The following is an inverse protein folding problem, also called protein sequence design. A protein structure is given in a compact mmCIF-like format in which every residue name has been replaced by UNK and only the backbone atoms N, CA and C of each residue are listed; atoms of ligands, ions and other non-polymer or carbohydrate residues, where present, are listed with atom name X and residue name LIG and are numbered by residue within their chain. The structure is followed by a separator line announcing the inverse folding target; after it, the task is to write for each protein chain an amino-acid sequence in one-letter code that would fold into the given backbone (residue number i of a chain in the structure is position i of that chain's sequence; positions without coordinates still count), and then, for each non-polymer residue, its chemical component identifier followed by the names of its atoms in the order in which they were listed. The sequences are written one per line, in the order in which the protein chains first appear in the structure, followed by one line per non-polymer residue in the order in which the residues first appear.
data_IF_828577455544
#
_entry.id   IF_828577455544
#
_cell.length_a   1.000
_cell.length_b   1.000
_cell.length_c   1.000
_cell.angle_alpha   90.00
_cell.angle_beta   90.00
_cell.angle_gamma   90.00
#
_symmetry.space_group_name_H-M   'P 1'
#
loop_
_entity.id
_entity.type
_entity.pdbx_description
1 polymer ?
#
# COMPACT_ATOMS: atom_id res chain seq x y z
N UNK A 1 -17.62 -10.52 -10.13
CA UNK A 1 -17.22 -10.95 -8.16
C UNK A 1 -16.15 -10.01 -8.43
N UNK A 2 -16.29 -9.36 -6.62
CA UNK A 2 -14.69 -8.64 -6.43
C UNK A 2 -14.04 -10.19 -5.88
N UNK A 3 -12.73 -10.10 -6.33
CA UNK A 3 -12.10 -10.94 -5.72
C UNK A 3 -11.89 -11.46 -3.59
N UNK A 4 -11.84 -12.16 -3.15
CA UNK A 4 -12.03 -12.26 -2.02
C UNK A 4 -10.24 -12.00 -1.64
N UNK A 5 -10.14 -10.89 -0.82
CA UNK A 5 -8.95 -10.08 -0.78
C UNK A 5 -7.65 -11.33 0.45
N UNK A 6 -8.71 -11.82 1.07
CA UNK A 6 -8.52 -12.24 2.08
C UNK A 6 -7.53 -13.70 1.96
N UNK A 7 -8.27 -14.51 0.63
CA UNK A 7 -7.53 -15.79 0.19
C UNK A 7 -6.75 -15.33 -1.33
N UNK A 8 -6.78 -13.99 -2.15
CA UNK A 8 -5.59 -14.41 -3.10
C UNK A 8 -4.73 -13.60 -3.21
N UNK A 9 -4.05 -14.33 -3.73
CA UNK A 9 -2.29 -14.04 -3.69
C UNK A 9 -2.22 -13.81 -5.80
N UNK A 10 -1.77 -12.36 -5.55
CA UNK A 10 -1.63 -12.04 -7.18
C UNK A 10 0.16 -11.58 -7.56
N UNK A 11 0.34 -11.94 -8.86
CA UNK A 11 1.92 -11.96 -9.03
C UNK A 11 1.90 -10.74 -9.98
N UNK A 12 3.05 -9.73 -9.84
CA UNK A 12 3.68 -8.48 -10.36
C UNK A 12 3.38 -8.66 -11.96
N UNK A 13 2.92 -9.74 -12.61
CA UNK A 13 3.10 -10.15 -14.22
C UNK A 13 1.61 -9.83 -14.54
N UNK A 14 0.59 -10.17 -13.09
CA UNK A 14 -1.10 -10.11 -13.39
C UNK A 14 -1.38 -7.73 -14.04
N UNK A 15 -0.44 -7.48 -13.12
CA UNK A 15 -1.03 -6.26 -13.67
C UNK A 15 -0.15 -5.45 -14.81
N UNK A 16 -0.71 -4.71 -15.64
CA UNK A 16 0.21 -3.67 -16.80
C UNK A 16 0.96 -2.78 -16.57
N UNK A 17 2.43 -3.65 -16.99
CA UNK A 17 3.79 -3.53 -16.63
C UNK A 17 3.80 -1.60 -16.99
N UNK A 18 3.13 -1.07 -18.52
CA UNK A 18 3.41 0.26 -18.05
C UNK A 18 2.86 0.90 -17.61
N UNK A 19 1.63 0.62 -17.59
CA UNK A 19 0.63 1.56 -16.28
C UNK A 19 1.30 1.05 -14.73
N UNK A 20 1.89 0.18 -14.54
CA UNK A 20 2.55 0.50 -13.59
C UNK A 20 3.47 1.09 -13.07
N UNK A 21 4.18 0.99 -14.53
CA UNK A 21 5.81 1.57 -14.50
C UNK A 21 5.54 3.72 -14.56
N UNK A 22 4.35 3.95 -14.99
CA UNK A 22 4.26 5.05 -14.88
C UNK A 22 3.32 5.93 -13.75
N UNK A 23 3.04 4.92 -13.12
CA UNK A 23 2.37 5.34 -11.62
C UNK A 23 3.66 5.28 -10.63
N UNK A 24 4.50 4.66 -10.89
CA UNK A 24 5.66 4.46 -9.64
C UNK A 24 6.65 5.18 -10.19
N UNK A 25 6.57 5.78 -11.77
CA UNK A 25 7.56 7.06 -11.82
C UNK A 25 7.27 8.44 -11.15
N UNK A 26 5.57 8.13 -11.90
CA UNK A 26 5.47 9.77 -10.53
C UNK A 26 5.13 9.66 -9.10
N UNK A 27 5.49 8.54 -8.58
CA UNK A 27 5.39 8.67 -7.61
C UNK A 27 6.47 9.02 -6.93
N UNK A 28 7.97 8.28 -7.62
CA UNK A 28 9.54 8.19 -7.21
C UNK A 28 9.70 9.78 -7.21
N UNK A 29 9.09 10.60 -8.38
CA UNK A 29 9.30 12.24 -8.38
C UNK A 29 9.00 12.86 -7.06
N UNK A 30 7.88 12.44 -6.44
CA UNK A 30 7.60 13.20 -5.74
C UNK A 30 8.23 13.23 -4.10
N UNK A 31 9.22 11.81 -4.29
CA UNK A 31 10.03 11.43 -2.72
C UNK A 31 11.01 12.57 -2.64
N UNK A 32 10.99 13.85 -1.94
CA UNK A 32 11.84 14.57 -1.20
C UNK A 32 13.24 14.06 -0.10
N UNK A 33 12.10 13.20 0.62
CA UNK A 33 13.30 13.15 1.90
C UNK A 33 13.40 11.60 1.61
N UNK A 34 14.77 11.31 2.02
CA UNK A 34 15.35 10.26 2.08
C UNK A 34 16.40 10.08 2.70
N UNK A 35 16.12 9.57 4.03
CA UNK A 35 16.80 9.78 5.04
C UNK A 35 17.98 8.40 4.83
N UNK A 36 17.60 6.99 4.18
CA UNK A 36 18.57 6.43 3.76
C UNK A 36 19.42 6.10 3.12
N UNK A 37 19.39 7.53 2.21
CA UNK A 37 20.03 7.48 1.22
C UNK A 37 19.87 6.51 -0.16
N UNK A 38 18.93 5.93 -0.32
CA UNK A 38 18.04 4.84 -1.05
C UNK A 38 19.03 5.50 -2.94
N UNK A 39 19.21 4.75 -3.71
CA UNK A 39 19.61 5.33 -5.07
C UNK A 39 18.11 5.51 -5.75
N UNK A 40 18.03 6.22 -6.62
CA UNK A 40 16.88 6.80 -7.79
C UNK A 40 16.30 5.25 -8.07
N UNK A 41 17.14 4.61 -8.34
CA UNK A 41 16.58 3.23 -8.68
C UNK A 41 15.92 2.54 -7.50
N UNK A 42 16.51 2.24 -6.54
CA UNK A 42 16.08 1.61 -5.18
C UNK A 42 14.51 2.40 -4.95
N UNK A 43 14.06 3.57 -5.16
CA UNK A 43 13.17 4.30 -5.25
C UNK A 43 12.00 4.07 -5.76
N UNK A 44 12.66 4.15 -7.21
CA UNK A 44 11.50 3.04 -8.24
C UNK A 44 11.01 1.83 -7.60
N UNK A 45 11.85 1.21 -7.29
CA UNK A 45 11.52 0.18 -7.30
C UNK A 45 10.30 -0.36 -6.21
N UNK A 46 10.93 0.14 -4.48
CA UNK A 46 9.91 0.49 -3.97
C UNK A 46 8.84 1.16 -4.47
N UNK A 47 8.39 2.38 -4.53
CA UNK A 47 7.53 2.62 -5.90
C UNK A 47 6.66 1.74 -6.55
N UNK A 48 7.29 1.02 -7.45
CA UNK A 48 6.55 -0.01 -8.32
C UNK A 48 6.02 -1.36 -7.14
N UNK A 49 6.19 -1.61 -6.31
CA UNK A 49 6.00 -2.55 -5.10
C UNK A 49 4.61 -2.05 -4.20
N UNK A 50 4.49 -0.66 -4.34
CA UNK A 50 3.46 -0.12 -3.62
C UNK A 50 2.40 -0.16 -4.27
N UNK A 51 2.63 0.59 -5.76
CA UNK A 51 1.77 0.99 -6.86
C UNK A 51 1.16 -0.68 -7.37
N UNK A 52 1.80 -1.72 -7.20
CA UNK A 52 1.27 -2.78 -7.70
C UNK A 52 0.20 -3.22 -7.28
N UNK A 53 0.36 -3.21 -5.89
CA UNK A 53 -0.90 -3.35 -4.80
C UNK A 53 -1.84 -2.45 -5.06
N UNK A 54 -1.85 -1.33 -5.50
CA UNK A 54 -2.84 -0.10 -5.43
C UNK A 54 -3.63 -0.80 -6.73
N UNK A 55 -2.71 -1.27 -7.88
CA UNK A 55 -3.30 -0.77 -8.80
C UNK A 55 -4.36 -2.89 -9.19
N UNK A 56 -3.68 -3.69 -8.13
CA UNK A 56 -4.21 -4.87 -8.19
C UNK A 56 -5.65 -4.33 -7.47
N UNK A 57 -5.89 -4.00 -6.10
CA UNK A 57 -7.56 -3.15 -5.71
C UNK A 57 -8.29 -2.76 -7.12
N UNK A 58 -7.49 -1.41 -7.69
CA UNK A 58 -8.62 -0.99 -8.47
C UNK A 58 -8.47 -1.68 -10.15
N UNK A 59 -7.72 -2.34 -10.61
CA UNK A 59 -7.95 -3.01 -12.12
C UNK A 59 -8.74 -4.41 -11.60
N UNK A 60 -8.80 -5.13 -10.68
CA UNK A 60 -9.17 -6.35 -10.26
C UNK A 60 -9.97 -6.30 -9.41
N UNK A 61 -10.27 -5.95 -8.68
CA UNK A 61 -11.51 -5.90 -7.14
C UNK A 61 -12.04 -4.73 -7.44
N UNK A 62 -11.93 -3.23 -8.64
CA UNK A 62 -13.05 -2.45 -8.72
C UNK A 62 -13.48 -1.64 -7.56
N UNK A 63 -11.75 -1.16 -6.80
CA UNK A 63 -11.93 0.00 -5.67
C UNK A 63 -11.21 0.86 -6.97
N UNK A 64 -11.42 1.83 -6.39
CA UNK A 64 -11.67 3.42 -7.31
C UNK A 64 -10.43 4.38 -6.61
N UNK A 65 -9.69 4.64 -7.48
CA UNK A 65 -8.07 5.29 -7.22
C UNK A 65 -8.69 6.69 -6.69
N UNK A 66 -7.87 7.62 -5.97
CA UNK A 66 -7.76 8.45 -5.19
C UNK A 66 -6.72 9.52 -5.54
N UNK A 67 -7.72 10.47 -6.69
CA UNK A 67 -7.11 11.19 -7.47
C UNK A 67 -6.32 12.41 -6.57
N UNK A 68 -6.64 12.57 -5.57
CA UNK A 68 -6.24 13.42 -4.41
C UNK A 68 -5.01 13.37 -3.69
N UNK A 69 -4.28 11.97 -3.62
CA UNK A 69 -3.52 11.73 -3.46
C UNK A 69 -2.96 11.65 -1.95
N UNK A 70 -4.03 11.98 -1.21
CA UNK A 70 -3.76 11.80 0.72
C UNK A 70 -4.36 10.45 1.03
N UNK A 71 -4.76 9.23 -0.21
CA UNK A 71 -4.91 8.22 0.51
C UNK A 71 -4.70 7.33 -0.39
N UNK A 72 -4.23 5.62 -0.47
CA UNK A 72 -4.28 5.23 -1.68
C UNK A 72 -5.07 4.90 -2.57
N UNK A 73 -6.45 4.39 -2.32
CA UNK A 73 -7.67 3.85 -2.60
C UNK A 73 -8.86 4.28 -2.02
N UNK A 74 -9.92 3.95 -2.74
CA UNK A 74 -11.09 3.74 -2.06
C UNK A 74 -11.84 2.77 -1.81
N UNK A 75 -12.34 1.56 -1.26
CA UNK A 75 -13.08 0.54 -1.02
C UNK A 75 -14.37 0.53 -2.22
N UNK A 76 -14.87 -0.50 -2.19
CA UNK A 76 -16.25 -0.56 -2.47
C UNK A 76 -17.33 -0.01 -1.81
N UNK A 77 -17.16 0.17 -0.64
CA UNK A 77 -17.91 1.24 0.16
C UNK A 77 -17.50 2.30 0.16
N UNK A 78 -16.61 2.51 -0.66
CA UNK A 78 -16.10 4.28 -0.16
C UNK A 78 -15.07 4.85 0.74
N UNK A 79 -14.87 4.06 1.37
CA UNK A 79 -13.78 3.89 2.84
C UNK A 79 -12.70 4.14 2.38
N UNK A 80 -11.95 5.22 2.73
CA UNK A 80 -10.11 5.17 2.55
C UNK A 80 -9.47 4.57 2.88
N UNK A 81 -8.21 3.88 2.31
CA UNK A 81 -7.37 2.75 2.52
C UNK A 81 -6.03 3.13 2.11
N UNK A 82 -5.36 2.94 3.62
CA UNK A 82 -4.06 3.12 3.02
C UNK A 82 -3.51 1.89 2.96
N UNK A 83 -2.62 1.70 1.42
CA UNK A 83 -2.12 0.56 0.95
C UNK A 83 -0.24 0.09 1.53
N UNK A 84 -0.61 -0.90 2.03
CA UNK A 84 1.33 -1.15 2.38
C UNK A 84 1.76 -1.79 1.77
N UNK A 85 2.85 -2.41 1.69
CA UNK A 85 3.60 -3.38 0.84
C UNK A 85 5.12 -3.55 1.67
N UNK A 86 5.12 -4.97 2.09
CA UNK A 86 6.93 -5.13 2.97
C UNK A 86 7.19 -6.80 2.59
N UNK A 87 8.39 -6.94 2.48
CA UNK A 87 8.76 -8.03 1.96
C UNK A 87 8.93 -9.02 2.83
N UNK A 88 8.84 -8.35 4.52
CA UNK A 88 9.15 -9.32 5.93
C UNK A 88 7.78 -9.22 6.43
N UNK A 89 6.88 -9.73 7.58
CA UNK A 89 5.62 -9.44 8.23
C UNK A 89 6.34 -8.87 9.33
N UNK A 90 7.57 -9.14 9.84
CA UNK A 90 7.97 -8.44 11.39
C UNK A 90 8.24 -7.09 10.89
N UNK A 91 8.15 -6.20 9.74
CA UNK A 91 8.15 -4.72 9.78
C UNK A 91 6.37 -3.92 9.81
N UNK A 92 5.57 -4.95 10.02
CA UNK A 92 4.62 -4.16 10.20
C UNK A 92 4.26 -3.35 11.31
N UNK A 93 4.43 -3.93 12.01
CA UNK A 93 4.52 -3.56 13.44
C UNK A 93 4.79 -1.91 13.63
N UNK A 94 6.38 -1.71 13.04
CA UNK A 94 6.76 -0.33 12.45
C UNK A 94 6.19 0.41 11.74
N UNK A 95 5.65 0.21 10.69
CA UNK A 95 5.49 0.73 9.81
C UNK A 95 3.56 1.13 10.70
N UNK A 96 3.02 0.33 11.16
CA UNK A 96 1.82 0.48 11.87
C UNK A 96 2.12 1.82 12.83
N UNK A 97 3.42 1.46 13.74
CA UNK A 97 4.28 2.99 14.15
C UNK A 97 4.14 4.05 14.02
N UNK A 98 4.93 4.13 12.86
CA UNK A 98 4.65 5.66 11.80
C UNK A 98 3.69 5.90 11.52
N UNK A 99 2.92 5.28 11.31
CA UNK A 99 1.35 5.53 10.92
C UNK A 99 0.71 6.43 12.29
N UNK A 100 0.62 5.86 12.91
CA UNK A 100 0.63 6.16 14.36
C UNK A 100 0.83 7.65 15.03
N UNK A 101 2.01 8.06 14.72
CA UNK A 101 3.35 8.84 15.02
C UNK A 101 2.84 10.41 14.01
N UNK A 102 2.50 10.00 12.96
CA UNK A 102 1.85 10.82 12.02
C UNK A 102 0.33 11.36 12.00
N UNK A 103 -0.38 10.20 11.95
CA UNK A 103 -1.51 10.52 13.07
C UNK A 103 -2.03 11.25 14.13
N UNK A 104 -1.36 10.94 15.06
CA UNK A 104 -1.56 11.47 16.63
C UNK A 104 -1.06 12.63 16.62
N UNK A 105 0.65 12.45 16.91
CA UNK A 105 1.50 13.34 17.09
C UNK A 105 1.93 14.44 15.86
N UNK A 106 1.94 13.92 14.91
CA UNK A 106 1.89 15.08 13.69
C UNK A 106 1.12 15.99 13.28
N UNK A 107 -0.34 15.22 13.54
CA UNK A 107 -1.69 15.47 12.92
C UNK A 107 -2.01 15.75 11.67
N UNK A 108 -1.02 14.75 10.85
CA UNK A 108 -1.31 14.36 9.30
C UNK A 108 -2.81 13.71 9.47
N UNK A 109 -3.22 13.70 7.81
CA UNK A 109 -4.41 12.90 7.46
C UNK A 109 -3.59 11.21 7.33
N UNK A 110 -4.30 10.47 7.94
CA UNK A 110 -4.08 9.21 7.64
C UNK A 110 -5.01 8.38 7.91
N UNK A 111 -5.18 7.48 6.67
CA UNK A 111 -6.38 7.00 6.59
C UNK A 111 -6.74 6.01 7.87
N UNK A 112 -8.07 5.38 8.25
CA UNK A 112 -8.45 4.56 9.49
C UNK A 112 -8.19 3.34 8.98
N UNK A 113 -8.01 3.06 7.80
CA UNK A 113 -8.25 1.85 7.34
C UNK A 113 -6.88 1.59 6.77
N UNK A 114 -6.17 0.33 7.15
CA UNK A 114 -4.61 -0.24 6.58
C UNK A 114 -5.08 -1.62 6.00
N UNK A 115 -4.32 -1.76 4.74
CA UNK A 115 -4.11 -2.96 4.05
C UNK A 115 -2.40 -3.56 4.14
N UNK A 116 -1.89 -4.09 4.71
CA UNK A 116 -0.83 -4.53 4.81
C UNK A 116 -0.59 -6.04 3.57
N UNK A 117 0.38 -5.81 2.40
CA UNK A 117 0.50 -7.15 1.65
C UNK A 117 1.98 -7.35 1.91
N UNK A 118 2.11 -8.75 1.82
CA UNK A 118 3.43 -9.16 1.75
C UNK A 118 4.20 -9.59 0.09
N UNK A 119 5.06 -9.02 -0.12
CA UNK A 119 5.50 -8.97 -1.63
C UNK A 119 6.88 -9.94 -1.50
N UNK A 120 7.11 -11.26 -2.10
CA UNK A 120 8.05 -12.36 -2.51
C UNK A 120 9.00 -11.76 -3.15
N UNK A 121 10.16 -11.25 -3.52
CA UNK A 121 11.26 -10.57 -4.64
C UNK A 121 11.73 -12.19 -5.07
N UNK A 122 11.48 -13.21 -4.95
CA UNK A 122 11.83 -14.34 -5.57
C UNK A 122 10.62 -15.20 -6.93
N UNK A 123 9.31 -14.62 -6.28
CA UNK A 123 8.46 -15.41 -6.95
C UNK A 123 7.69 -13.66 -7.67
N UNK A 124 7.78 -12.68 -7.32
CA UNK A 124 7.16 -12.33 -7.63
C UNK A 124 5.62 -11.79 -6.98
N UNK A 125 4.77 -12.59 -6.21
CA UNK A 125 4.10 -12.75 -5.37
C UNK A 125 3.72 -11.87 -4.30
N UNK A 126 2.32 -11.33 -4.45
CA UNK A 126 1.66 -10.54 -3.48
C UNK A 126 1.13 -11.29 -2.76
N UNK A 127 0.77 -11.49 -1.45
CA UNK A 127 -0.06 -11.97 -0.66
C UNK A 127 -0.83 -11.22 0.82
N UNK A 128 -1.98 -11.06 0.52
CA UNK A 128 -2.94 -10.02 1.22
C UNK A 128 -2.70 -10.47 2.60
N UNK A 129 -1.98 -9.86 3.86
CA UNK A 129 -1.53 -10.14 5.02
C UNK A 129 -2.61 -9.91 6.00
N UNK A 130 -2.85 -8.36 6.31
CA UNK A 130 -3.96 -8.30 7.14
C UNK A 130 -4.52 -6.74 7.07
N UNK A 131 -5.49 -6.75 7.53
CA UNK A 131 -6.07 -5.63 7.46
C UNK A 131 -6.55 -5.25 9.12
N UNK A 132 -6.08 -3.81 9.53
CA UNK A 132 -6.08 -2.83 10.47
C UNK A 132 -7.33 -1.58 10.48
N UNK A 133 -7.33 -1.68 11.78
CA UNK A 133 -8.14 -0.49 11.72
C UNK A 133 -8.60 0.58 13.07
N UNK A 134 -8.48 1.78 12.95
CA UNK A 134 -7.72 2.77 13.93
C UNK A 134 -9.26 2.88 15.08
N UNK A 135 -8.51 2.28 16.04
CA UNK A 135 -9.95 2.46 17.50
C UNK A 135 -10.75 3.91 17.91
N UNK A 136 -9.44 4.77 17.55
CA UNK A 136 -9.24 6.23 18.13
C UNK A 136 -7.91 6.02 18.72
N UNK A 137 -7.27 5.16 19.05
CA UNK A 137 -5.87 4.98 19.87
C UNK A 137 -5.16 4.38 18.77
N UNK A 138 -5.66 3.63 18.24
CA UNK A 138 -4.27 2.49 17.92
C UNK A 138 -4.70 1.83 16.83
N UNK A 139 -3.48 1.35 15.65
CA UNK A 139 -4.43 0.44 14.49
C UNK A 139 -4.58 -1.00 14.84
N UNK A 140 -5.32 -1.75 14.67
CA UNK A 140 -6.10 -3.04 15.77
C UNK A 140 -6.28 -4.00 14.33
N UNK A 141 -5.94 -5.48 14.73
CA UNK A 141 -5.93 -6.14 13.71
C UNK A 141 -7.70 -6.26 13.43
N UNK A 142 -8.30 -6.12 12.36
CA UNK A 142 -9.75 -5.88 11.94
C UNK A 142 -9.67 -7.75 11.73
N UNK A 143 -10.72 -8.48 11.91
CA UNK A 143 -10.83 -10.04 12.07
C UNK A 143 -11.56 -10.06 10.81
#
# INVERSE_FOLDING_TARGET
MPLNLYTETFNQTDIDPKRLYDRAFKESEKITWNPNNRTPQRILEDCMMGQCAELFLIDKCGYTDNPNGFMDVFDLEGREIEVKVTRGEHNIKFMLGDLLVRKIEWGYYVANIVYFYLYDPKSGDYTFCREYKFNGTDYVLSS
#
